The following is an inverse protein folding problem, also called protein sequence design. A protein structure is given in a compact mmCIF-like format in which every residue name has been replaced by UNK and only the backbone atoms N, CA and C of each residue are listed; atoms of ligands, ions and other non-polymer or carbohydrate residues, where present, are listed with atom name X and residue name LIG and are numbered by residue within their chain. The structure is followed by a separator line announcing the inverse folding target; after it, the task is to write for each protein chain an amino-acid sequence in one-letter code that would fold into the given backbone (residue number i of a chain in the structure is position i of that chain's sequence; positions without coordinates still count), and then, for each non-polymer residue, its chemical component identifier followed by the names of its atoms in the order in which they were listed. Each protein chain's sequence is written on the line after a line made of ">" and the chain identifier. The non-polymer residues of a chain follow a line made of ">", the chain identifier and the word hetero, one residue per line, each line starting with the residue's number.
data_IF_086128015423
#
_entry.id   IF_086128015423
#
_cell.length_a   1.000
_cell.length_b   1.000
_cell.length_c   1.000
_cell.angle_alpha   90.00
_cell.angle_beta   90.00
_cell.angle_gamma   90.00
#
_symmetry.space_group_name_H-M   'P 1'
#
loop_
_entity.id
_entity.type
_entity.pdbx_description
1 polymer ?
#
# COMPACT_ATOMS: atom_id res chain seq x y z
N UNK A 1 -35.63 -19.66 17.84
CA UNK A 1 -34.45 -19.17 16.86
C UNK A 1 -34.85 -19.97 15.68
N UNK A 2 -34.67 -19.33 14.45
CA UNK A 2 -34.74 -19.75 13.30
C UNK A 2 -33.62 -20.28 12.89
N UNK A 3 -33.34 -22.06 12.91
CA UNK A 3 -32.21 -22.66 12.09
C UNK A 3 -31.48 -21.80 10.94
N UNK A 4 -30.49 -21.27 10.91
CA UNK A 4 -29.81 -20.58 9.91
C UNK A 4 -29.46 -21.90 9.08
N UNK A 5 -29.40 -21.41 8.21
CA UNK A 5 -28.72 -22.50 7.10
C UNK A 5 -27.23 -22.60 6.79
N UNK A 6 -26.88 -23.93 6.55
CA UNK A 6 -25.45 -24.45 6.59
C UNK A 6 -24.91 -23.72 5.51
N UNK A 7 -25.13 -23.65 4.27
CA UNK A 7 -24.67 -22.60 3.34
C UNK A 7 -24.63 -21.42 3.29
N UNK A 8 -25.08 -20.72 4.10
CA UNK A 8 -25.52 -19.52 4.26
C UNK A 8 -24.72 -19.16 5.40
N UNK A 9 -24.10 -19.95 6.16
CA UNK A 9 -22.90 -20.00 7.01
C UNK A 9 -21.94 -19.90 6.67
N UNK A 10 -21.73 -21.06 5.76
CA UNK A 10 -20.20 -21.08 5.14
C UNK A 10 -19.69 -19.93 3.88
N UNK A 11 -21.11 -19.28 3.43
CA UNK A 11 -20.61 -18.30 2.56
C UNK A 11 -20.26 -17.02 3.00
N UNK A 12 -20.96 -16.45 4.52
CA UNK A 12 -20.92 -15.35 5.24
C UNK A 12 -19.16 -15.62 5.82
N UNK A 13 -19.33 -16.87 6.38
CA UNK A 13 -18.05 -17.44 7.38
C UNK A 13 -16.84 -17.08 6.44
N UNK A 14 -16.92 -17.13 5.19
CA UNK A 14 -16.15 -17.21 4.35
C UNK A 14 -15.68 -15.35 3.56
N UNK A 15 -16.81 -14.78 3.32
CA UNK A 15 -16.36 -13.50 3.59
C UNK A 15 -15.71 -13.03 4.39
N UNK A 16 -16.29 -13.22 5.65
CA UNK A 16 -15.51 -12.90 7.09
C UNK A 16 -13.89 -13.07 7.00
N UNK A 17 -13.68 -14.14 6.89
CA UNK A 17 -12.26 -14.37 6.70
C UNK A 17 -11.47 -13.87 5.68
N UNK A 18 -12.27 -14.08 4.39
CA UNK A 18 -11.50 -13.39 3.45
C UNK A 18 -11.22 -11.72 3.78
N UNK A 19 -11.76 -10.68 4.34
CA UNK A 19 -11.87 -9.61 4.67
C UNK A 19 -10.76 -9.30 5.95
N UNK A 20 -11.06 -10.45 7.01
CA UNK A 20 -9.76 -10.49 7.81
C UNK A 20 -8.41 -10.92 7.23
N UNK A 21 -8.49 -10.95 6.82
CA UNK A 21 -7.12 -11.53 6.00
C UNK A 21 -6.17 -10.34 4.97
N UNK A 22 -7.84 -9.95 4.30
CA UNK A 22 -7.27 -8.90 3.78
C UNK A 22 -6.54 -7.78 4.46
N UNK A 23 -7.08 -7.27 5.68
CA UNK A 23 -6.64 -6.65 6.59
C UNK A 23 -5.45 -6.87 7.34
N UNK A 24 -5.41 -7.69 7.63
CA UNK A 24 -4.01 -8.10 8.54
C UNK A 24 -2.94 -8.20 7.54
N UNK A 25 -2.82 -8.71 6.13
CA UNK A 25 -2.20 -8.84 5.26
C UNK A 25 -1.43 -7.22 4.90
N UNK A 26 -2.10 -5.61 5.18
CA UNK A 26 -1.63 -4.46 4.81
C UNK A 26 -0.45 -4.47 6.35
N UNK A 27 -0.94 -4.61 7.48
CA UNK A 27 0.43 -4.60 8.44
C UNK A 27 1.71 -5.31 7.77
N UNK A 28 1.55 -6.74 7.07
CA UNK A 28 2.75 -6.94 6.81
C UNK A 28 3.07 -6.82 5.13
N UNK A 29 2.56 -6.09 4.48
CA UNK A 29 2.47 -5.00 3.34
C UNK A 29 3.27 -4.12 3.78
N UNK A 30 3.27 -3.05 4.80
CA UNK A 30 3.69 -2.26 5.36
C UNK A 30 5.23 -2.12 6.04
N UNK A 31 5.11 -3.82 6.65
CA UNK A 31 6.36 -4.27 7.10
C UNK A 31 7.59 -3.81 5.80
N UNK A 32 7.11 -4.71 4.93
CA UNK A 32 7.69 -5.11 3.42
C UNK A 32 8.57 -3.95 3.34
N UNK A 33 7.73 -2.63 2.72
CA UNK A 33 7.43 -1.58 2.13
C UNK A 33 8.96 -0.53 3.59
N UNK A 34 8.42 -0.79 4.59
CA UNK A 34 9.24 -0.10 5.56
C UNK A 34 10.57 -0.37 6.06
N UNK A 35 10.33 -1.69 5.91
CA UNK A 35 11.76 -2.21 5.90
C UNK A 35 12.82 -2.73 4.54
N UNK A 36 12.06 -2.55 3.19
CA UNK A 36 12.33 -2.40 1.90
C UNK A 36 12.77 -3.68 1.73
N UNK A 37 11.73 -5.04 2.25
CA UNK A 37 12.18 -6.03 1.60
C UNK A 37 11.61 -6.27 0.43
N UNK A 38 10.52 -5.75 0.04
CA UNK A 38 10.06 -5.59 -1.40
C UNK A 38 10.98 -5.10 -2.60
N UNK A 39 11.91 -4.48 -2.09
CA UNK A 39 12.55 -3.64 -2.85
C UNK A 39 13.91 -4.54 -2.92
N UNK A 40 14.68 -5.21 -1.88
CA UNK A 40 15.07 -6.45 -1.98
C UNK A 40 15.18 -7.49 -2.76
N UNK A 41 13.56 -7.67 -2.80
CA UNK A 41 13.48 -8.84 -3.97
C UNK A 41 13.65 -8.14 -5.36
N UNK A 42 13.09 -7.24 -5.60
CA UNK A 42 12.94 -6.68 -6.76
C UNK A 42 13.95 -6.87 -7.66
N UNK A 43 13.30 -7.76 -8.76
CA UNK A 43 14.84 -7.91 -9.36
C UNK A 43 16.19 -8.36 -9.80
N UNK A 44 15.94 -8.96 -8.73
CA UNK A 44 16.94 -10.17 -7.55
C UNK A 44 17.13 -11.62 -8.64
N UNK A 45 15.78 -12.06 -8.84
CA UNK A 45 15.43 -13.22 -8.81
C UNK A 45 15.06 -14.11 -7.69
N UNK A 46 15.68 -15.49 -8.14
CA UNK A 46 15.27 -16.48 -6.58
C UNK A 46 16.01 -16.04 -6.26
N UNK A 47 15.54 -16.08 -4.16
CA UNK A 47 16.57 -15.68 -3.31
C UNK A 47 16.06 -16.79 -2.27
N UNK A 48 16.87 -17.08 -1.25
CA UNK A 48 16.47 -17.84 0.26
C UNK A 48 16.33 -16.55 1.04
N UNK A 49 15.44 -17.07 2.28
CA UNK A 49 15.67 -16.47 3.33
C UNK A 49 16.48 -15.39 3.97
N UNK A 50 17.68 -16.57 4.20
CA UNK A 50 19.11 -15.78 4.22
C UNK A 50 19.69 -14.33 3.73
N UNK A 51 19.26 -14.70 2.11
CA UNK A 51 19.45 -13.71 1.98
C UNK A 51 18.42 -12.71 1.10
N UNK A 52 17.36 -12.61 1.86
CA UNK A 52 16.41 -11.58 1.47
C UNK A 52 16.67 -10.91 2.81
N UNK A 53 17.19 -11.67 3.71
CA UNK A 53 17.33 -10.79 5.10
C UNK A 53 18.69 -10.30 5.50
N UNK A 54 19.75 -10.53 4.47
CA UNK A 54 20.67 -10.26 3.97
C UNK A 54 20.61 -8.29 3.30
N UNK A 55 20.15 -8.98 2.21
CA UNK A 55 19.38 -7.51 1.41
C UNK A 55 18.93 -6.51 2.45
N UNK A 56 17.71 -6.75 3.06
CA UNK A 56 16.92 -5.61 3.55
C UNK A 56 17.42 -5.43 4.86
N UNK A 57 18.64 -6.14 5.73
CA UNK A 57 19.51 -6.02 6.95
C UNK A 57 18.35 -6.41 8.04
N UNK A 58 17.47 -7.26 7.82
CA UNK A 58 16.12 -7.64 8.62
C UNK A 58 16.81 -9.21 9.42
N UNK A 59 16.07 -9.21 10.02
CA UNK A 59 16.46 -11.33 10.92
C UNK A 59 15.82 -12.25 10.28
N UNK A 60 16.78 -13.04 9.80
CA UNK A 60 16.36 -13.95 9.03
C UNK A 60 15.26 -14.47 9.38
N UNK A 61 15.02 -14.86 10.76
CA UNK A 61 14.07 -15.75 11.22
C UNK A 61 12.24 -14.71 10.89
N UNK A 62 12.40 -13.39 11.30
CA UNK A 62 11.38 -12.95 10.38
C UNK A 62 10.84 -12.74 9.04
N UNK A 63 12.10 -12.51 8.45
CA UNK A 63 11.91 -12.48 6.69
C UNK A 63 11.57 -14.01 6.45
N UNK A 64 11.66 -15.15 6.43
CA UNK A 64 11.03 -16.43 6.35
C UNK A 64 9.75 -16.63 6.47
N UNK A 65 8.85 -16.00 8.03
CA UNK A 65 7.91 -15.99 8.50
C UNK A 65 7.02 -14.93 7.75
N UNK A 66 7.51 -14.10 6.87
CA UNK A 66 6.96 -12.87 6.45
C UNK A 66 7.17 -12.98 5.02
N UNK A 67 7.83 -13.92 4.18
CA UNK A 67 7.78 -14.95 3.05
C UNK A 67 6.64 -15.93 2.85
N UNK A 68 6.78 -16.07 3.76
CA UNK A 68 5.24 -17.30 3.88
C UNK A 68 4.10 -16.77 3.72
N UNK A 69 3.99 -15.91 4.60
CA UNK A 69 2.51 -14.98 4.78
C UNK A 69 2.63 -14.40 3.40
N UNK A 70 3.15 -14.26 2.39
CA UNK A 70 3.50 -13.30 1.68
C UNK A 70 3.14 -14.60 0.12
N UNK A 71 3.91 -15.55 0.29
CA UNK A 71 3.70 -16.60 -0.36
C UNK A 71 2.24 -17.71 -0.51
N UNK A 72 1.18 -17.70 1.07
CA UNK A 72 0.46 -17.92 0.92
C UNK A 72 -0.88 -16.84 0.32
N UNK A 73 -0.85 -15.63 0.48
CA UNK A 73 -1.24 -14.74 -0.35
C UNK A 73 -1.19 -14.48 -1.67
N UNK A 74 -0.40 -14.84 -2.15
CA UNK A 74 -0.23 -15.52 -3.52
C UNK A 74 0.59 -13.42 -4.22
N UNK A 75 1.72 -13.32 -3.37
CA UNK A 75 2.46 -11.89 -3.86
C UNK A 75 4.33 -12.23 -4.23
N UNK A 76 3.83 -13.78 -3.45
CA UNK A 76 5.87 -14.04 -3.42
C UNK A 76 5.54 -15.33 -3.71
N UNK A 77 6.24 -15.70 -5.16
CA UNK A 77 6.60 -17.30 -5.38
C UNK A 77 7.13 -18.36 -4.32
N UNK A 78 7.10 -19.42 -4.34
CA UNK A 78 8.16 -20.28 -3.57
C UNK A 78 8.58 -21.24 -4.52
N UNK A 79 9.54 -21.51 -4.73
CA UNK A 79 9.87 -22.88 -5.13
C UNK A 79 10.63 -23.93 -4.03
N UNK A 80 10.00 -25.00 -4.24
CA UNK A 80 10.19 -26.02 -3.31
C UNK A 80 11.50 -26.54 -3.40
N UNK A 81 12.11 -26.77 -4.20
CA UNK A 81 13.07 -27.73 -4.61
C UNK A 81 14.78 -26.90 -4.67
N UNK A 82 14.43 -25.34 -4.67
CA UNK A 82 15.14 -24.99 -4.43
C UNK A 82 15.35 -24.07 -3.18
N UNK A 83 14.12 -24.16 -2.24
CA UNK A 83 14.31 -23.06 -0.96
C UNK A 83 14.16 -21.99 -0.91
N UNK A 84 13.70 -21.29 -2.31
CA UNK A 84 13.42 -20.10 -2.66
C UNK A 84 12.52 -19.00 -2.96
N UNK A 85 12.64 -17.92 -2.97
CA UNK A 85 11.35 -16.63 -3.41
C UNK A 85 11.88 -15.82 -4.07
N UNK A 86 10.76 -15.74 -4.52
CA UNK A 86 10.48 -14.50 -5.93
C UNK A 86 9.41 -13.71 -6.21
N UNK A 87 9.47 -12.38 -6.93
CA UNK A 87 8.48 -11.53 -7.05
C UNK A 87 8.44 -11.36 -8.59
N UNK A 88 7.04 -11.61 -8.98
CA UNK A 88 7.07 -11.24 -10.27
C UNK A 88 7.08 -9.68 -10.82
N UNK A 89 7.46 -8.92 -12.26
CA UNK A 89 7.55 -7.88 -12.44
C UNK A 89 6.64 -6.60 -12.04
N UNK A 90 5.14 -7.36 -12.33
CA UNK A 90 3.86 -6.87 -11.32
C UNK A 90 4.01 -6.41 -10.36
N UNK A 91 5.00 -7.15 -9.64
CA UNK A 91 4.36 -7.08 -8.03
C UNK A 91 5.82 -5.91 -7.53
N UNK A 92 7.05 -6.25 -8.24
CA UNK A 92 8.05 -5.45 -8.11
C UNK A 92 8.10 -3.68 -8.50
N UNK A 93 6.81 -3.55 -9.69
CA UNK A 93 6.53 -2.37 -9.99
C UNK A 93 5.50 -1.93 -9.18
N UNK A 94 4.44 -2.45 -8.35
CA UNK A 94 3.31 -1.98 -7.63
C UNK A 94 4.14 -1.75 -6.16
N UNK A 95 5.04 -2.45 -5.81
CA UNK A 95 5.37 -2.78 -3.99
C UNK A 95 6.53 -1.99 -4.13
N UNK A 96 7.41 -2.41 -5.18
CA UNK A 96 8.91 -1.49 -4.64
C UNK A 96 9.77 -0.44 -5.23
N UNK A 97 8.83 -0.37 -6.52
CA UNK A 97 9.48 0.66 -7.35
C UNK A 97 8.44 2.01 -6.93
N UNK A 98 9.27 3.23 -6.64
CA UNK A 98 8.32 4.12 -5.77
C UNK A 98 8.25 5.33 -7.04
N UNK A 99 9.01 4.82 -8.24
CA UNK A 99 8.91 5.88 -9.73
C UNK A 99 7.73 5.10 -10.56
N UNK A 100 7.49 3.69 -10.39
CA UNK A 100 6.69 3.20 -11.22
C UNK A 100 5.10 4.06 -10.71
N UNK A 101 4.63 4.21 -11.93
CA UNK A 101 2.81 4.88 -12.16
C UNK A 101 1.90 3.48 -11.18
N UNK A 102 2.06 2.57 -11.24
CA UNK A 102 1.42 1.33 -9.96
C UNK A 102 1.97 1.31 -8.77
N UNK A 103 3.04 2.17 -8.24
CA UNK A 103 3.38 1.93 -7.21
C UNK A 103 2.20 2.17 -5.74
N UNK A 104 2.04 1.33 -4.94
CA UNK A 104 1.15 1.70 -3.85
C UNK A 104 1.44 1.51 -2.50
N UNK A 105 2.33 1.67 -1.96
CA UNK A 105 3.39 1.87 -1.30
C UNK A 105 2.78 2.49 -0.20
N UNK A 106 2.66 3.72 -0.65
CA UNK A 106 1.40 5.13 0.17
C UNK A 106 0.22 4.33 0.53
N UNK A 107 -0.57 3.27 -0.25
CA UNK A 107 -1.82 3.17 0.55
C UNK A 107 -1.89 2.16 1.61
N UNK A 108 -0.85 1.14 1.52
CA UNK A 108 -0.81 0.34 3.36
C UNK A 108 -0.55 1.62 4.09
N UNK A 109 0.68 2.49 3.85
CA UNK A 109 0.58 3.61 5.15
C UNK A 109 -0.46 3.99 5.65
N UNK A 110 -1.49 4.39 4.61
CA UNK A 110 -2.28 5.52 4.74
C UNK A 110 -3.70 4.49 5.31
N UNK A 111 -3.55 3.06 4.92
CA UNK A 111 -4.80 2.32 5.62
C UNK A 111 -4.31 1.69 6.81
N UNK A 112 -3.23 1.93 7.56
CA UNK A 112 -2.61 1.67 8.88
C UNK A 112 -3.20 2.68 9.30
N UNK A 113 -3.10 4.31 9.01
CA UNK A 113 -3.28 5.45 9.84
C UNK A 113 -4.71 5.22 10.36
N UNK A 114 -5.85 3.89 9.46
CA UNK A 114 -7.53 4.20 10.04
C UNK A 114 -7.32 3.55 10.99
N UNK A 115 -6.20 2.36 11.32
CA UNK A 115 -6.54 1.64 12.54
C UNK A 115 -5.81 2.40 13.69
N UNK A 116 -4.80 3.57 13.80
CA UNK A 116 -4.52 4.16 14.71
C UNK A 116 -5.45 5.42 15.31
N UNK A 117 -6.42 5.78 14.27
CA UNK A 117 -7.98 6.88 13.99
C UNK A 117 -9.07 5.96 14.58
N UNK A 118 -8.72 4.77 14.88
CA UNK A 118 -10.07 4.16 15.24
C UNK A 118 -10.75 4.64 16.81
N UNK A 119 -10.28 4.92 17.61
CA UNK A 119 -10.69 5.18 18.70
C UNK A 119 -11.10 6.66 18.51
N UNK A 120 -10.55 7.91 18.12
CA UNK A 120 -11.27 9.13 17.69
C UNK A 120 -12.44 9.07 16.60
N UNK A 121 -12.26 8.28 15.87
CA UNK A 121 -14.03 7.99 14.80
C UNK A 121 -14.88 7.58 15.70
N UNK A 122 -14.81 6.30 16.50
CA UNK A 122 -15.68 5.92 17.65
C UNK A 122 -15.95 6.55 18.43
N UNK A 123 -15.26 7.37 18.95
CA UNK A 123 -15.93 8.73 19.65
C UNK A 123 -17.08 9.55 18.91
N UNK A 124 -16.18 10.17 17.65
CA UNK A 124 -17.08 10.66 17.05
C UNK A 124 -18.36 10.13 16.92
N UNK A 125 -18.67 9.24 15.94
CA UNK A 125 -19.52 8.36 16.10
C UNK A 125 -20.44 8.06 17.55
N UNK A 126 -20.13 8.14 18.86
CA UNK A 126 -20.80 8.54 19.67
C UNK A 126 -21.51 9.75 20.18
N UNK A 127 -20.57 10.38 19.84
CA UNK A 127 -21.20 11.87 20.05
C UNK A 127 -21.44 12.63 19.07
N UNK A 128 -21.36 12.30 18.05
CA UNK A 128 -21.76 13.27 16.51
C UNK A 128 -21.05 15.03 16.60
N UNK A 129 -19.75 14.72 16.88
CA UNK A 129 -18.51 15.39 17.15
C UNK A 129 -17.39 15.01 16.01
N UNK A 130 -16.90 15.53 15.39
CA UNK A 130 -15.63 14.96 14.54
C UNK A 130 -14.20 15.11 14.82
N UNK A 131 -13.50 14.39 13.88
CA UNK A 131 -11.69 14.29 14.10
C UNK A 131 -11.46 15.41 13.35
N UNK A 132 -10.74 16.16 14.17
CA UNK A 132 -9.81 17.38 12.93
C UNK A 132 -9.19 16.85 12.10
N UNK A 133 -8.64 17.67 10.86
CA UNK A 133 -7.72 17.25 10.09
C UNK A 133 -6.34 17.23 10.85
N UNK A 134 -5.95 18.24 11.65
CA UNK A 134 -4.75 17.90 12.06
C UNK A 134 -4.31 17.06 13.61
N UNK A 135 -5.25 16.24 13.65
CA UNK A 135 -5.94 15.14 14.92
C UNK A 135 -5.66 13.42 14.33
N UNK A 136 -5.56 13.77 12.99
CA UNK A 136 -5.24 12.41 11.92
C UNK A 136 -3.77 11.82 12.70
N UNK A 137 -3.61 10.49 12.23
CA UNK A 137 -2.31 10.17 11.89
C UNK A 137 -1.09 10.81 11.20
N UNK A 138 0.32 10.95 11.20
CA UNK A 138 1.06 11.39 10.52
C UNK A 138 0.87 10.59 9.07
N UNK A 139 0.88 9.08 9.67
CA UNK A 139 0.54 8.35 8.43
C UNK A 139 -0.18 8.18 7.58
N UNK A 140 -1.29 9.01 7.91
CA UNK A 140 -2.20 9.60 6.82
C UNK A 140 -1.76 10.44 5.92
N UNK A 141 -0.91 11.85 6.40
CA UNK A 141 -0.63 12.45 5.29
C UNK A 141 0.70 12.22 4.62
N UNK A 142 1.32 11.18 5.14
CA UNK A 142 2.22 10.83 4.48
C UNK A 142 2.13 9.44 3.04
N UNK A 143 1.19 8.62 3.51
CA UNK A 143 0.38 7.59 2.95
C UNK A 143 -0.36 8.59 1.60
N UNK A 144 -1.24 9.53 1.88
CA UNK A 144 -1.49 10.08 0.28
C UNK A 144 -0.43 10.86 -0.23
N UNK A 145 0.29 11.54 -0.03
CA UNK A 145 1.08 11.76 -0.40
C UNK A 145 1.92 10.84 -1.55
N UNK A 146 2.51 9.91 -0.92
CA UNK A 146 3.17 8.65 -1.30
C UNK A 146 2.16 8.02 -2.03
N UNK A 147 0.84 8.23 -1.92
CA UNK A 147 0.06 7.11 -2.74
C UNK A 147 -0.13 7.67 -4.58
N UNK A 148 -0.34 9.23 -4.15
CA UNK A 148 -0.71 10.31 -5.34
C UNK A 148 0.27 10.82 -6.28
N UNK A 149 1.10 10.37 -5.49
CA UNK A 149 2.69 10.95 -6.63
C UNK A 149 3.03 10.13 -7.66
N UNK A 150 2.70 8.64 -7.68
CA UNK A 150 3.17 8.05 -8.91
C UNK A 150 2.06 8.66 -10.25
N UNK A 151 0.52 8.84 -9.70
CA UNK A 151 -0.44 9.68 -10.75
C UNK A 151 -0.06 11.08 -11.45
N UNK A 152 0.46 11.72 -10.17
CA UNK A 152 1.07 13.50 -10.87
C UNK A 152 1.96 13.29 -11.51
N UNK A 153 3.12 12.43 -10.76
CA UNK A 153 4.34 12.56 -12.00
C UNK A 153 4.26 11.89 -13.10
N UNK A 154 3.30 10.99 -13.27
CA UNK A 154 2.99 10.25 -15.04
C UNK A 154 2.21 11.23 -15.55
N UNK A 155 1.08 11.84 -14.93
CA UNK A 155 0.26 12.21 -15.69
C UNK A 155 -0.22 13.87 -15.89
N UNK A 156 0.12 14.01 -14.68
CA UNK A 156 0.26 15.88 -14.41
C UNK A 156 0.18 16.50 -15.93
N UNK A 157 1.27 16.70 -15.93
CA UNK A 157 1.96 16.74 -17.62
C UNK A 157 2.11 16.43 -18.78
N UNK A 158 1.74 15.24 -18.78
CA UNK A 158 1.77 14.73 -20.33
C UNK A 158 0.14 14.21 -20.77
N UNK A 159 -0.91 14.95 -19.73
CA UNK A 159 -2.35 13.93 -19.86
C UNK A 159 -3.33 15.03 -18.81
N UNK A 160 -3.23 15.50 -17.88
CA UNK A 160 -4.32 16.38 -16.82
C UNK A 160 -4.27 18.02 -17.51
N UNK A 161 -2.68 18.27 -17.69
CA UNK A 161 -2.77 19.60 -17.95
C UNK A 161 -2.94 19.88 -19.70
N UNK A 162 -2.90 18.88 -20.76
CA UNK A 162 -2.97 18.94 -22.08
C UNK A 162 -4.86 19.16 -21.67
N UNK A 163 -5.83 18.45 -20.80
CA UNK A 163 -6.84 18.09 -21.06
C UNK A 163 -7.58 19.29 -20.85
N UNK A 164 -6.88 21.09 -20.48
CA UNK A 164 -7.58 22.06 -19.81
C UNK A 164 -7.70 23.14 -21.31
N UNK A 165 -8.39 23.12 -21.86
CA UNK A 165 -8.45 23.86 -22.92
C UNK A 165 -7.30 25.06 -22.53
N UNK A 166 -6.13 26.01 -23.74
CA UNK A 166 -5.59 26.89 -23.61
C UNK A 166 -4.70 27.00 -22.89
N UNK A 167 -4.51 26.10 -21.26
CA UNK A 167 -3.68 25.99 -20.26
C UNK A 167 -2.39 25.77 -20.54
N UNK A 168 -2.14 24.91 -21.44
CA UNK A 168 -0.45 24.46 -21.77
C UNK A 168 0.17 25.51 -22.78
N UNK A 169 -0.20 26.04 -23.60
CA UNK A 169 -0.14 27.30 -24.25
C UNK A 169 -0.11 28.45 -23.46
N UNK A 170 -0.60 28.62 -22.30
CA UNK A 170 -0.40 29.57 -21.48
C UNK A 170 0.82 29.54 -20.33
N UNK A 171 0.87 28.61 -20.09
CA UNK A 171 2.09 27.75 -19.14
C UNK A 171 3.22 28.23 -19.94
N UNK A 172 3.44 27.55 -20.81
CA UNK A 172 4.40 28.09 -21.87
C UNK A 172 4.95 29.22 -22.22
N UNK A 173 3.48 30.45 -22.15
CA UNK A 173 3.92 31.68 -22.38
C UNK A 173 4.78 32.42 -21.07
N UNK A 174 4.52 31.67 -20.30
CA UNK A 174 4.54 32.77 -18.52
C UNK A 174 3.48 32.72 -18.16
N UNK A 175 3.37 32.14 -17.02
CA UNK A 175 1.88 32.31 -16.00
C UNK A 175 2.36 32.24 -14.18
N UNK A 176 1.30 33.26 -13.85
CA UNK A 176 1.54 33.27 -12.50
C UNK A 176 0.47 31.79 -12.00
N UNK A 177 0.93 30.62 -11.18
CA UNK A 177 0.05 29.44 -10.89
C UNK A 177 0.20 29.52 -9.02
N UNK A 178 -0.82 28.88 -8.77
CA UNK A 178 -1.13 28.57 -6.95
C UNK A 178 -1.33 27.52 -7.08
N UNK A 179 -0.47 26.41 -6.81
CA UNK A 179 -1.44 25.26 -5.96
C UNK A 179 -1.77 25.45 -4.28
N UNK A 180 -3.27 25.07 -4.26
CA UNK A 180 -3.85 25.43 -3.06
C UNK A 180 -4.20 24.26 -2.48
N UNK A 181 -3.49 23.96 -1.31
CA UNK A 181 -3.72 22.53 -0.69
C UNK A 181 -2.47 21.58 -1.28
N UNK A 182 -1.22 22.23 -1.47
CA UNK A 182 -0.71 21.62 -2.03
C UNK A 182 0.77 20.47 -1.38
N UNK A 183 0.18 20.45 -0.08
CA UNK A 183 0.25 19.42 0.92
C UNK A 183 2.39 19.75 1.13
N UNK A 184 3.19 18.11 -0.29
CA UNK A 184 3.96 17.95 0.35
C UNK A 184 4.89 19.25 -0.70
N UNK A 185 4.45 19.66 -1.78
CA UNK A 185 4.58 20.10 -3.05
C UNK A 185 4.61 18.34 -3.88
#
# INVERSE_FOLDING_TARGET
>A
MSVIDEAAIEQFMGKVVTELGAAEGVALHRIGDQLGIWKAMAGAGPLTPAQVAERSNCDERYVREWLAAETAAAYVDYDEATGTFSIGDLVAAAMADEDSPMFVGGAWQLTCSVFTDLPKVTEAFRTGGGVGWADHSHDLFEGVERFFRPGYNTELVASWLPALDGVVEKLEAGATVADVGCGHG
#
